data_IF_815851319118
#
_entry.id   IF_815851319118
#
_cell.length_a   1.000
_cell.length_b   1.000
_cell.length_c   1.000
_cell.angle_alpha   90.00
_cell.angle_beta   90.00
_cell.angle_gamma   90.00
#
_symmetry.space_group_name_H-M   'P 1'
#
loop_
_entity.id
_entity.type
_entity.pdbx_description
1 polymer ?
#
# COMPACT_ATOMS: atom_id res chain seq x y z
N UNK A 1 4.71 -21.73 13.57
CA UNK A 1 5.31 -20.48 13.29
C UNK A 1 3.76 -19.89 12.80
N UNK A 2 3.80 -18.39 13.47
CA UNK A 2 2.51 -17.56 13.23
C UNK A 2 2.37 -17.16 12.40
N UNK A 3 1.22 -17.30 10.95
CA UNK A 3 1.07 -16.75 10.04
C UNK A 3 0.86 -15.00 10.35
N UNK A 4 1.53 -14.45 9.02
CA UNK A 4 1.47 -12.51 9.04
C UNK A 4 0.20 -12.63 8.97
N UNK A 5 -0.18 -13.10 7.67
CA UNK A 5 -1.20 -12.76 6.57
C UNK A 5 -2.19 -14.27 6.14
N UNK A 6 -3.56 -14.12 6.86
CA UNK A 6 -4.23 -15.70 6.46
C UNK A 6 -5.68 -14.94 5.99
N UNK A 7 -5.49 -15.45 4.38
CA UNK A 7 -7.03 -15.12 3.53
C UNK A 7 -7.43 -16.92 3.49
N UNK A 8 -8.46 -16.66 3.52
CA UNK A 8 -9.47 -18.02 3.76
C UNK A 8 -10.73 -17.44 2.69
N UNK A 9 -11.25 -17.89 1.53
CA UNK A 9 -12.04 -17.86 1.37
C UNK A 9 -12.90 -16.62 0.35
N UNK A 10 -11.69 -15.87 0.02
CA UNK A 10 -11.61 -14.72 -0.09
C UNK A 10 -12.49 -14.30 -1.57
N UNK A 11 -13.84 -14.15 -1.91
CA UNK A 11 -14.45 -13.53 -2.88
C UNK A 11 -14.82 -11.82 -2.83
N UNK A 12 -14.35 -11.44 -3.90
CA UNK A 12 -14.83 -10.09 -4.40
C UNK A 12 -15.52 -10.01 -5.54
N UNK A 13 -16.52 -9.06 -5.46
CA UNK A 13 -17.24 -8.70 -6.20
C UNK A 13 -17.74 -7.76 -7.06
N UNK A 14 -17.31 -6.90 -8.32
CA UNK A 14 -17.75 -5.70 -8.30
C UNK A 14 -19.16 -5.51 -8.60
N UNK A 15 -19.79 -4.44 -8.22
CA UNK A 15 -21.30 -4.39 -8.51
C UNK A 15 -21.15 -3.22 -10.01
N UNK A 16 -21.06 -3.59 -10.88
CA UNK A 16 -21.67 -2.73 -12.62
C UNK A 16 -22.77 -2.73 -12.57
N UNK A 17 -22.81 -1.28 -13.12
CA UNK A 17 -24.67 -0.66 -13.62
C UNK A 17 -25.57 -1.82 -14.23
N UNK A 18 -25.32 -2.62 -14.52
CA UNK A 18 -25.69 -4.07 -15.24
C UNK A 18 -25.62 -5.35 -15.23
N UNK A 19 -24.66 -5.28 -14.14
CA UNK A 19 -24.00 -6.81 -14.07
C UNK A 19 -23.00 -7.07 -12.84
N UNK A 20 -23.20 -7.77 -11.73
CA UNK A 20 -22.06 -8.23 -10.73
C UNK A 20 -20.92 -8.95 -11.99
N UNK A 21 -19.66 -8.46 -11.50
CA UNK A 21 -18.15 -9.42 -11.98
C UNK A 21 -17.74 -9.56 -10.45
N UNK A 22 -17.56 -11.15 -10.81
CA UNK A 22 -16.87 -11.95 -9.73
C UNK A 22 -14.98 -11.90 -10.16
N UNK A 23 -14.18 -11.02 -9.48
CA UNK A 23 -12.81 -10.50 -9.59
C UNK A 23 -12.02 -11.43 -9.37
N UNK A 24 -12.55 -12.10 -7.82
CA UNK A 24 -11.37 -12.89 -7.45
C UNK A 24 -12.86 -13.81 -6.77
N UNK A 25 -12.18 -15.37 -7.03
CA UNK A 25 -13.06 -16.59 -7.02
C UNK A 25 -12.29 -17.25 -5.88
N UNK A 26 -13.00 -17.61 -4.57
CA UNK A 26 -12.35 -18.63 -3.28
C UNK A 26 -11.23 -18.84 -3.04
N UNK A 27 -10.25 -17.39 -3.74
CA UNK A 27 -9.00 -17.90 -3.10
C UNK A 27 -8.38 -17.92 -1.57
N UNK A 28 -7.69 -18.84 -1.26
CA UNK A 28 -6.78 -19.28 -0.27
C UNK A 28 -5.08 -19.45 -0.28
N UNK A 29 -4.24 -18.58 0.58
CA UNK A 29 -3.13 -18.55 1.14
C UNK A 29 -2.58 -17.44 2.46
N UNK A 30 -1.66 -18.41 2.80
CA UNK A 30 -1.22 -17.72 4.00
C UNK A 30 0.54 -17.12 3.64
N UNK A 31 0.93 -15.77 4.56
CA UNK A 31 2.20 -15.86 4.56
C UNK A 31 2.43 -15.65 5.91
N UNK A 32 3.81 -16.42 6.33
CA UNK A 32 4.42 -16.71 7.49
C UNK A 32 5.14 -14.94 7.86
N UNK A 33 5.88 -14.90 9.00
CA UNK A 33 6.56 -13.96 9.27
C UNK A 33 7.90 -14.17 8.34
N UNK A 34 8.93 -13.07 7.86
CA UNK A 34 10.04 -13.58 6.96
C UNK A 34 9.67 -14.06 6.20
N UNK A 35 8.58 -14.40 5.13
CA UNK A 35 8.39 -15.09 3.82
C UNK A 35 8.08 -13.93 2.67
N UNK A 36 8.97 -14.28 2.07
CA UNK A 36 8.38 -13.96 0.34
C UNK A 36 7.41 -14.58 -0.56
N UNK A 37 6.14 -14.19 -0.81
CA UNK A 37 5.51 -15.22 -1.39
C UNK A 37 5.54 -14.21 -2.72
N UNK A 38 5.22 -15.04 -4.07
CA UNK A 38 5.06 -14.52 -5.23
C UNK A 38 3.87 -15.27 -5.73
N UNK A 39 3.18 -14.13 -5.87
CA UNK A 39 1.50 -14.00 -6.84
C UNK A 39 1.28 -14.34 -8.27
N UNK A 40 1.42 -15.44 -8.69
CA UNK A 40 1.74 -15.36 -10.42
C UNK A 40 0.30 -15.71 -10.65
N UNK A 41 0.34 -15.20 -12.46
CA UNK A 41 -1.06 -15.24 -13.25
C UNK A 41 -1.47 -14.64 -14.12
N UNK A 42 -1.87 -14.53 -15.34
CA UNK A 42 -2.31 -14.06 -16.14
C UNK A 42 -2.97 -12.34 -16.09
N UNK A 43 -2.78 -11.70 -16.77
CA UNK A 43 -3.50 -10.08 -16.26
C UNK A 43 -4.93 -10.29 -16.41
N UNK A 44 -5.68 -9.80 -15.91
CA UNK A 44 -7.01 -9.46 -15.39
C UNK A 44 -7.03 -11.11 -14.38
N UNK A 45 -6.42 -11.89 -13.97
CA UNK A 45 -6.42 -13.16 -13.38
C UNK A 45 -6.96 -12.40 -11.72
N UNK A 46 -6.85 -11.00 -11.36
CA UNK A 46 -7.31 -10.52 -10.13
C UNK A 46 -6.29 -10.46 -9.08
N UNK A 47 -5.08 -10.29 -9.20
CA UNK A 47 -3.89 -10.67 -8.42
C UNK A 47 -4.07 -8.76 -7.45
N UNK A 48 -4.22 -8.05 -8.41
CA UNK A 48 -4.07 -6.75 -8.34
C UNK A 48 -5.36 -6.36 -6.81
N UNK A 49 -6.37 -6.69 -7.38
CA UNK A 49 -7.64 -6.79 -6.59
C UNK A 49 -7.88 -7.52 -5.54
N UNK A 50 -6.91 -8.89 -5.08
CA UNK A 50 -6.27 -9.56 -4.03
C UNK A 50 -5.35 -8.42 -3.08
N UNK A 51 -4.63 -8.18 -3.46
CA UNK A 51 -3.68 -7.37 -2.97
C UNK A 51 -4.41 -6.23 -2.33
N UNK A 52 -5.31 -5.83 -2.96
CA UNK A 52 -6.06 -4.51 -2.74
C UNK A 52 -7.10 -4.76 -1.40
N UNK A 53 -7.25 -6.18 -1.77
CA UNK A 53 -8.48 -6.63 -0.88
C UNK A 53 -7.72 -6.54 0.39
N UNK A 54 -6.55 -7.48 0.76
CA UNK A 54 -6.13 -7.32 2.01
C UNK A 54 -5.48 -6.04 2.63
N UNK A 55 -5.14 -4.44 2.03
CA UNK A 55 -5.17 -3.55 2.90
C UNK A 55 -6.88 -2.81 2.90
N UNK A 56 -7.89 -3.45 1.95
CA UNK A 56 -9.23 -3.45 1.67
C UNK A 56 -9.40 -1.75 1.61
N UNK A 57 -8.59 -1.63 0.28
CA UNK A 57 -8.54 -0.31 -0.89
C UNK A 57 -9.65 -0.28 -2.12
N UNK A 58 -10.26 -1.61 -1.82
CA UNK A 58 -11.49 -1.57 -3.19
C UNK A 58 -12.70 -0.53 -2.89
N UNK A 59 -13.47 0.41 -3.64
CA UNK A 59 -14.16 1.32 -3.37
C UNK A 59 -15.62 0.39 -3.02
N UNK A 60 -16.25 0.60 -2.01
CA UNK A 60 -17.31 0.53 -1.36
C UNK A 60 -18.13 1.57 -1.56
N UNK A 61 -19.45 0.91 -1.79
CA UNK A 61 -20.02 -0.45 -1.94
C UNK A 61 -20.06 -0.97 -3.96
N UNK A 62 -18.99 0.17 -4.38
CA UNK A 62 -18.74 -0.44 -5.56
C UNK A 62 -18.15 -1.79 -5.76
N UNK A 63 -17.47 -2.58 -5.27
CA UNK A 63 -16.86 -3.96 -4.57
C UNK A 63 -17.60 -4.27 -3.14
N UNK A 64 -17.33 -5.51 -3.38
CA UNK A 64 -18.21 -6.17 -2.19
C UNK A 64 -17.62 -7.37 -1.57
N UNK A 65 -17.21 -7.86 -0.67
CA UNK A 65 -16.86 -9.12 -0.29
C UNK A 65 -17.90 -10.44 0.40
N UNK A 66 -17.56 -11.45 0.01
CA UNK A 66 -18.74 -12.31 0.39
C UNK A 66 -18.85 -12.65 1.84
N UNK A 67 -19.62 -12.83 2.50
CA UNK A 67 -19.89 -13.05 4.11
C UNK A 67 -18.67 -14.17 4.45
N UNK A 68 -18.15 -14.95 3.83
CA UNK A 68 -17.41 -15.94 4.00
C UNK A 68 -16.10 -15.49 4.06
N UNK A 69 -15.78 -14.99 3.23
CA UNK A 69 -14.78 -14.13 3.43
C UNK A 69 -13.81 -13.86 4.05
N UNK A 70 -12.23 -13.91 4.79
CA UNK A 70 -11.69 -13.35 5.76
C UNK A 70 -10.41 -13.42 5.40
N UNK A 71 -9.52 -11.86 5.74
CA UNK A 71 -8.29 -11.71 5.51
C UNK A 71 -7.82 -11.24 7.26
N UNK A 72 -7.02 -12.12 7.94
CA UNK A 72 -6.45 -12.05 8.87
C UNK A 72 -4.98 -11.50 9.15
N UNK A 73 -4.50 -10.21 9.29
CA UNK A 73 -3.37 -9.78 9.12
C UNK A 73 -2.72 -9.23 10.64
N UNK A 74 -1.71 -9.93 11.26
CA UNK A 74 -1.31 -10.46 12.43
C UNK A 74 -1.99 -10.67 13.67
N UNK A 75 -2.86 -11.65 13.29
CA UNK A 75 -4.39 -11.95 14.28
C UNK A 75 -5.27 -11.08 13.91
N UNK A 76 -5.61 -10.01 13.40
CA UNK A 76 -6.69 -9.23 13.16
C UNK A 76 -7.47 -9.41 11.86
N UNK A 77 -8.83 -9.20 12.08
CA UNK A 77 -9.41 -9.68 10.74
C UNK A 77 -10.05 -8.16 10.07
N UNK A 78 -9.30 -7.81 8.79
CA UNK A 78 -9.42 -7.09 7.92
C UNK A 78 -10.64 -6.67 7.45
N UNK A 79 -11.29 -7.21 7.25
CA UNK A 79 -12.84 -6.93 6.59
C UNK A 79 -13.84 -6.41 7.37
N UNK A 80 -13.40 -6.72 8.90
CA UNK A 80 -14.46 -6.24 9.61
C UNK A 80 -13.96 -5.33 10.47
N UNK A 81 -12.96 -4.62 10.41
CA UNK A 81 -12.04 -3.30 10.91
C UNK A 81 -12.49 -2.47 10.61
N UNK A 82 -12.58 -1.75 12.09
CA UNK A 82 -13.07 -0.26 11.93
C UNK A 82 -12.24 0.56 10.87
N UNK A 83 -12.61 1.80 10.91
CA UNK A 83 -11.95 2.26 10.12
C UNK A 83 -10.58 2.91 10.55
N UNK A 84 -10.78 3.34 12.41
CA UNK A 84 -9.77 3.86 13.09
C UNK A 84 -8.22 2.32 13.03
N UNK A 85 -8.95 1.30 13.06
CA UNK A 85 -8.18 0.33 13.26
C UNK A 85 -7.16 0.01 12.05
N UNK A 86 -7.65 0.07 10.71
CA UNK A 86 -7.34 0.23 9.78
C UNK A 86 -6.07 1.46 9.14
N UNK A 87 -7.07 2.42 9.63
CA UNK A 87 -5.78 3.76 9.18
C UNK A 87 -4.50 3.12 10.37
N UNK A 88 -4.99 2.81 11.04
CA UNK A 88 -3.08 2.79 11.73
C UNK A 88 -2.66 1.71 11.62
N UNK A 89 -2.51 0.58 10.72
CA UNK A 89 -2.34 -0.62 10.40
C UNK A 89 -1.62 -0.10 9.07
N UNK A 90 -2.52 0.95 8.00
CA UNK A 90 -1.75 0.92 6.72
C UNK A 90 -0.61 2.25 7.03
N UNK A 91 0.52 2.10 6.45
CA UNK A 91 1.74 2.92 6.73
C UNK A 91 2.63 2.39 7.53
N UNK A 92 1.96 1.91 8.84
CA UNK A 92 2.77 1.73 9.73
C UNK A 92 3.23 0.29 9.48
N UNK A 93 2.63 -0.96 9.33
CA UNK A 93 2.79 -2.44 9.62
C UNK A 93 2.93 -3.19 8.51
N UNK A 94 1.67 -2.44 7.41
CA UNK A 94 1.45 -2.91 5.69
C UNK A 94 1.20 -1.76 4.68
N UNK A 95 2.44 -1.81 3.91
CA UNK A 95 2.40 -0.70 2.55
C UNK A 95 1.81 -1.33 1.10
N UNK A 96 1.46 -0.94 0.16
CA UNK A 96 1.67 -1.14 -0.67
C UNK A 96 2.36 0.05 -1.75
N UNK A 97 2.91 -0.61 -2.95
CA UNK A 97 3.70 -0.07 -3.99
C UNK A 97 2.79 -0.53 -4.92
N UNK A 98 2.24 0.90 -5.62
CA UNK A 98 1.65 0.61 -7.32
C UNK A 98 2.37 0.42 -7.90
N UNK A 99 1.86 -0.14 -9.37
CA UNK A 99 2.40 -0.66 -10.49
C UNK A 99 2.98 0.63 -11.33
N UNK A 100 1.85 1.70 -10.97
CA UNK A 100 2.17 2.93 -11.62
C UNK A 100 2.51 4.20 -10.37
N UNK A 101 3.64 4.78 -10.00
CA UNK A 101 4.22 5.30 -9.56
C UNK A 101 3.93 7.21 -9.59
N UNK A 102 4.02 7.12 -11.03
CA UNK A 102 3.46 8.36 -11.74
C UNK A 102 2.50 9.44 -11.25
N UNK A 103 1.69 8.23 -10.88
CA UNK A 103 -0.15 9.03 -10.22
C UNK A 103 -0.25 9.40 -8.40
N UNK A 104 1.40 8.40 -8.41
CA UNK A 104 1.21 8.47 -6.59
C UNK A 104 1.53 9.67 -6.11
N UNK A 105 2.46 11.05 -6.32
CA UNK A 105 3.34 11.21 -6.12
C UNK A 105 2.39 12.96 -6.27
N UNK A 106 2.14 13.95 -5.41
CA UNK A 106 1.37 14.92 -5.62
C UNK A 106 2.25 15.92 -6.65
N UNK A 107 2.36 16.36 -7.44
CA UNK A 107 2.92 17.34 -8.48
C UNK A 107 3.32 18.58 -7.82
N UNK A 108 2.35 19.23 -7.02
CA UNK A 108 2.38 20.49 -6.65
C UNK A 108 3.20 20.47 -5.17
N UNK A 109 3.47 19.41 -4.53
CA UNK A 109 4.37 19.35 -3.43
C UNK A 109 5.55 18.78 -3.68
N UNK A 110 6.56 19.22 -2.79
CA UNK A 110 8.39 19.22 -3.21
C UNK A 110 8.43 17.01 -2.55
N UNK A 111 8.96 17.00 -3.02
CA UNK A 111 8.90 14.84 -2.86
C UNK A 111 9.62 14.81 -1.07
N UNK A 112 10.21 15.66 -0.94
CA UNK A 112 11.48 15.24 0.50
C UNK A 112 9.49 16.09 1.58
N UNK A 113 8.94 16.89 1.54
CA UNK A 113 8.23 16.77 2.11
C UNK A 113 6.55 15.76 2.31
N UNK A 114 6.60 15.29 1.05
CA UNK A 114 5.64 14.07 0.98
C UNK A 114 6.01 12.82 1.63
N UNK A 115 7.49 12.45 2.14
CA UNK A 115 8.18 11.60 2.25
C UNK A 115 7.95 11.84 4.32
N UNK A 116 8.00 13.45 4.05
CA UNK A 116 8.09 14.20 5.47
C UNK A 116 6.62 13.92 6.41
N UNK A 117 5.77 14.09 5.52
CA UNK A 117 4.08 13.85 6.02
C UNK A 117 3.89 12.50 6.34
N UNK A 118 4.14 11.46 5.66
CA UNK A 118 4.14 9.98 5.57
C UNK A 118 4.72 9.58 7.28
N UNK A 119 6.00 10.18 7.75
CA UNK A 119 6.77 9.85 9.09
C UNK A 119 5.87 10.83 9.75
N UNK A 120 5.08 11.92 10.36
CA UNK A 120 4.46 12.72 10.64
C UNK A 120 3.13 11.77 10.93
N UNK A 121 2.42 11.38 10.12
CA UNK A 121 1.32 10.37 10.32
C UNK A 121 1.68 9.55 10.88
N UNK A 122 2.33 8.45 10.93
CA UNK A 122 2.66 7.32 11.83
C UNK A 122 4.25 7.65 12.80
N UNK A 123 4.55 8.35 13.32
CA UNK A 123 5.25 9.29 14.44
C UNK A 123 5.65 10.91 14.87
N UNK A 124 5.73 10.64 16.26
CA UNK A 124 5.12 11.47 16.85
C UNK A 124 6.79 12.46 17.19
N UNK A 125 7.09 12.73 15.60
CA UNK A 125 8.20 13.54 15.43
C UNK A 125 8.49 14.98 15.64
N UNK A 126 9.56 15.43 15.88
CA UNK A 126 9.57 17.17 15.72
C UNK A 126 9.94 17.23 13.44
N UNK A 127 9.52 18.56 13.63
CA UNK A 127 9.96 19.10 12.15
C UNK A 127 11.02 18.24 11.82
N UNK A 128 12.30 18.97 12.21
CA UNK A 128 13.69 18.75 12.17
C UNK A 128 14.18 17.24 12.12
N UNK A 129 14.16 16.52 12.84
CA UNK A 129 14.04 15.26 13.02
C UNK A 129 13.46 14.28 11.68
N UNK A 130 12.27 14.48 11.58
CA UNK A 130 11.40 13.94 10.14
C UNK A 130 11.49 14.68 9.09
N UNK A 131 12.49 15.71 8.95
CA UNK A 131 12.91 15.65 7.60
C UNK A 131 14.29 15.10 7.80
N UNK A 132 15.26 15.32 8.81
CA UNK A 132 16.31 14.34 8.36
C UNK A 132 16.06 12.94 8.01
N UNK A 133 15.38 12.13 9.01
CA UNK A 133 14.99 11.01 8.74
C UNK A 133 14.07 10.79 6.82
N UNK A 134 13.54 11.94 6.63
CA UNK A 134 13.01 11.64 5.05
C UNK A 134 14.17 11.45 3.98
N UNK A 135 15.38 12.42 4.54
CA UNK A 135 16.76 12.61 3.44
C UNK A 135 17.55 11.33 3.95
N UNK A 136 17.70 10.65 4.73
CA UNK A 136 18.07 9.59 5.40
C UNK A 136 17.41 8.07 4.18
N UNK A 137 16.07 8.17 4.37
CA UNK A 137 15.28 7.24 3.25
C UNK A 137 15.53 7.53 2.00
N UNK A 138 15.68 9.18 1.24
CA UNK A 138 16.00 9.08 0.08
C UNK A 138 17.42 8.95 0.23
N UNK A 139 18.15 8.80 0.83
CA UNK A 139 19.65 8.01 0.92
C UNK A 139 19.65 6.67 0.70
N UNK A 140 18.87 6.12 1.18
CA UNK A 140 18.79 4.86 1.40
C UNK A 140 18.20 3.70 0.04
N UNK A 141 16.68 4.77 -0.82
CA UNK A 141 16.95 4.69 -1.70
C UNK A 141 17.38 4.83 -3.45
N UNK A 142 18.77 5.30 -2.68
CA UNK A 142 19.72 5.71 -3.94
C UNK A 142 19.33 6.93 -4.33
N UNK A 143 18.84 7.82 -3.66
CA UNK A 143 18.67 9.05 -4.80
C UNK A 143 20.12 10.15 -3.78
N UNK A 144 20.63 10.38 -5.70
CA UNK A 144 21.78 11.20 -5.36
C UNK A 144 21.61 12.28 -5.03
N UNK A 145 22.31 13.28 -4.46
CA UNK A 145 22.32 14.83 -3.54
C UNK A 145 20.91 14.55 -3.02
N UNK A 146 20.22 13.70 -2.14
CA UNK A 146 18.95 14.02 -1.42
C UNK A 146 19.03 15.16 -0.43
N UNK A 147 20.04 15.79 -0.13
CA UNK A 147 19.84 16.90 0.87
C UNK A 147 19.44 18.41 -0.33
N UNK A 148 19.75 18.18 -1.47
CA UNK A 148 18.89 19.09 -2.20
C UNK A 148 17.20 18.85 -2.74
N UNK A 149 17.88 17.76 -3.36
CA UNK A 149 16.64 16.75 -4.05
C UNK A 149 14.85 17.17 -3.06
N UNK A 150 15.21 16.65 -1.66
CA UNK A 150 14.38 17.11 -1.27
C UNK A 150 13.44 18.10 -1.45
N UNK A 151 13.87 19.48 -1.56
CA UNK A 151 13.15 20.49 -2.23
C UNK A 151 12.65 20.67 -3.68
N UNK A 152 12.94 19.15 -4.46
CA UNK A 152 12.91 19.16 -5.91
C UNK A 152 11.08 18.52 -6.10
N UNK A 153 10.37 19.16 -6.75
CA UNK A 153 8.98 18.34 -7.32
C UNK A 153 9.10 17.35 -8.28
N UNK A 154 8.20 16.36 -8.12
CA UNK A 154 8.11 15.16 -8.99
C UNK A 154 8.28 15.96 -10.42
N UNK A 155 8.25 16.34 -10.88
CA UNK A 155 8.30 16.93 -12.48
C UNK A 155 10.26 17.15 -13.06
N UNK A 156 10.63 17.64 -11.70
CA UNK A 156 12.26 17.40 -11.83
C UNK A 156 13.06 16.59 -11.83
N UNK A 157 12.18 15.07 -11.30
CA UNK A 157 12.86 14.27 -11.47
C UNK A 157 12.35 13.19 -12.58
N UNK A 158 13.48 12.09 -12.84
CA UNK A 158 13.23 11.18 -13.40
C UNK A 158 12.36 9.95 -13.09
N UNK A 159 11.75 9.37 -14.09
CA UNK A 159 10.66 8.12 -13.81
C UNK A 159 11.13 7.08 -13.02
N UNK A 160 12.56 6.97 -12.89
CA UNK A 160 13.07 5.85 -12.01
C UNK A 160 13.65 6.40 -10.80
N UNK A 161 13.70 7.98 -10.45
CA UNK A 161 13.61 8.82 -9.10
C UNK A 161 12.31 8.71 -8.08
N UNK A 162 11.09 9.19 -9.35
CA UNK A 162 10.30 9.13 -8.54
C UNK A 162 9.28 7.57 -8.22
N UNK A 163 10.07 6.77 -8.44
CA UNK A 163 9.78 5.31 -8.01
C UNK A 163 10.42 5.34 -7.01
N UNK A 164 11.79 5.62 -7.37
CA UNK A 164 12.10 4.99 -5.72
C UNK A 164 11.83 6.38 -4.48
N UNK A 165 11.36 6.98 -4.65
CA UNK A 165 10.98 8.54 -4.12
C UNK A 165 9.70 8.01 -3.42
N UNK A 166 8.91 7.25 -4.12
CA UNK A 166 7.61 6.73 -3.45
C UNK A 166 7.48 5.42 -2.61
N UNK A 167 9.06 4.65 -2.47
CA UNK A 167 9.13 3.33 -1.97
C UNK A 167 9.89 4.34 -0.90
N UNK A 168 10.66 4.96 -0.48
CA UNK A 168 10.82 5.39 0.45
C UNK A 168 10.41 5.98 1.17
#
# INVERSE_FOLDING_TARGET
MSSLLNIENLNVRFNLRYQKFHAVKDVNFKINSNEIVGLVGESGSGKSVTAMSIMRLLPEPKASFDKNSKIIFDGEEILSANKKSLRNKRGSKISMIFQEPMTSLNPFHQVGRQIQEAIFTHQSLTKEVSKQKAIELMELVEIQNAHNKFNSYPHQLSGGQRQRIMIA
#
